data_IF_181708740379
#
_entry.id   IF_181708740379
#
_cell.length_a   1.000
_cell.length_b   1.000
_cell.length_c   1.000
_cell.angle_alpha   90.00
_cell.angle_beta   90.00
_cell.angle_gamma   90.00
#
_symmetry.space_group_name_H-M   'P 1'
#
loop_
_entity.id
_entity.type
_entity.pdbx_description
1 polymer ?
#
# COMPACT_ATOMS: atom_id res chain seq x y z
N UNK A 1 2.85 10.56 6.00
CA UNK A 1 1.50 10.41 4.96
C UNK A 1 1.43 9.04 5.17
N UNK A 2 0.35 7.93 5.43
CA UNK A 2 0.22 6.60 5.03
C UNK A 2 -0.13 6.12 3.63
N UNK A 3 0.40 5.06 2.99
CA UNK A 3 -0.49 4.82 1.72
C UNK A 3 -1.35 3.89 2.20
N UNK A 4 -2.82 3.87 2.69
CA UNK A 4 -3.19 3.06 2.65
C UNK A 4 -4.12 2.59 1.71
N UNK A 5 -4.01 1.47 1.57
CA UNK A 5 -4.77 0.39 0.37
C UNK A 5 -5.61 -0.09 1.39
N UNK A 6 -7.04 0.62 1.89
CA UNK A 6 -8.61 0.42 2.49
C UNK A 6 -8.51 -0.93 2.12
N UNK A 7 -8.25 -2.17 2.66
CA UNK A 7 -9.02 -3.49 3.05
C UNK A 7 -10.43 -3.37 3.80
N UNK A 8 -11.14 -3.92 3.30
CA UNK A 8 -12.68 -3.77 3.86
C UNK A 8 -12.77 -5.34 4.57
N UNK A 9 -11.95 -5.34 5.67
CA UNK A 9 -12.51 -6.43 6.51
C UNK A 9 -13.82 -6.79 7.03
N UNK A 10 -14.29 -7.85 6.79
CA UNK A 10 -15.59 -8.46 7.71
C UNK A 10 -16.38 -8.94 6.86
N UNK A 11 -17.06 -7.91 5.48
CA UNK A 11 -17.74 -8.39 4.70
C UNK A 11 -17.92 -8.58 3.43
N UNK A 12 -17.23 -9.16 2.41
CA UNK A 12 -16.75 -8.65 1.41
C UNK A 12 -17.95 -9.60 -0.13
N UNK A 13 -19.20 -9.80 0.70
CA UNK A 13 -19.95 -10.24 -0.31
C UNK A 13 -21.27 -9.00 -0.14
N UNK A 14 -21.48 -8.03 0.65
CA UNK A 14 -22.72 -7.13 1.05
C UNK A 14 -23.12 -6.53 -0.06
N UNK A 15 -21.86 -6.08 -1.21
CA UNK A 15 -22.01 -4.62 -2.36
C UNK A 15 -22.43 -5.60 -3.06
N UNK A 16 -23.71 -5.41 -3.62
CA UNK A 16 -23.60 -5.31 -5.30
C UNK A 16 -22.76 -4.90 -6.39
N UNK A 17 -22.92 -5.34 -7.70
CA UNK A 17 -22.12 -4.99 -8.07
C UNK A 17 -22.35 -3.03 -8.65
N UNK A 18 -23.59 -3.12 -8.32
CA UNK A 18 -24.09 -1.25 -8.30
C UNK A 18 -23.83 -0.42 -7.56
N UNK A 19 -23.83 -1.05 -6.26
CA UNK A 19 -23.44 -0.63 -4.88
C UNK A 19 -21.82 -0.15 -4.54
N UNK A 20 -21.08 -1.30 -5.25
CA UNK A 20 -19.34 -0.97 -5.67
C UNK A 20 -19.21 0.35 -6.46
N UNK A 21 -20.07 0.36 -7.67
CA UNK A 21 -19.52 1.17 -8.58
C UNK A 21 -19.88 2.41 -8.09
N UNK A 22 -21.15 2.56 -7.51
CA UNK A 22 -21.38 3.88 -6.68
C UNK A 22 -20.39 4.28 -5.59
N UNK A 23 -20.03 3.64 -5.17
CA UNK A 23 -19.30 3.61 -3.74
C UNK A 23 -17.84 4.25 -4.41
N UNK A 24 -17.20 3.58 -5.44
CA UNK A 24 -16.09 3.83 -5.98
C UNK A 24 -16.24 5.22 -6.48
N UNK A 25 -17.36 5.03 -7.76
CA UNK A 25 -17.68 6.93 -8.32
C UNK A 25 -18.04 8.14 -6.98
N UNK A 26 -18.04 7.79 -6.15
CA UNK A 26 -18.50 8.68 -5.02
C UNK A 26 -16.99 8.80 -3.70
N UNK A 27 -15.98 7.94 -3.98
CA UNK A 27 -14.65 7.70 -3.12
C UNK A 27 -13.95 8.81 -3.85
N UNK A 28 -13.85 9.94 -3.10
CA UNK A 28 -12.93 11.28 -3.07
C UNK A 28 -12.09 11.43 -2.11
N UNK A 29 -11.07 10.60 -2.35
CA UNK A 29 -9.65 10.88 -1.15
C UNK A 29 -8.87 11.92 -2.77
N UNK A 30 -7.78 12.33 -1.87
CA UNK A 30 -7.02 13.30 -2.14
C UNK A 30 -5.57 12.20 -2.99
N UNK A 31 -6.00 11.10 -4.03
CA UNK A 31 -4.55 10.14 -4.18
C UNK A 31 -3.35 11.09 -4.90
N UNK A 32 -2.41 11.01 -4.36
CA UNK A 32 -1.67 11.17 -5.33
C UNK A 32 -0.93 9.97 -6.32
N UNK A 33 -0.72 10.54 -7.55
CA UNK A 33 -0.52 9.61 -8.97
C UNK A 33 0.76 9.58 -9.30
N UNK A 34 1.82 8.38 -9.41
CA UNK A 34 3.05 8.27 -9.44
C UNK A 34 3.71 7.46 -10.71
N UNK A 35 4.01 7.79 -11.60
CA UNK A 35 4.20 7.03 -12.79
C UNK A 35 4.90 5.62 -12.31
N UNK A 36 4.50 4.41 -12.54
CA UNK A 36 5.96 3.43 -12.55
C UNK A 36 6.75 2.85 -13.29
N UNK A 37 7.17 3.96 -14.48
CA UNK A 37 8.05 3.97 -15.20
C UNK A 37 9.18 4.46 -14.20
N UNK A 38 9.03 5.91 -13.38
CA UNK A 38 9.80 6.61 -12.89
C UNK A 38 10.13 5.71 -11.24
N UNK A 39 9.35 4.55 -10.71
CA UNK A 39 9.61 3.54 -10.24
C UNK A 39 10.58 2.20 -10.11
N UNK A 40 10.72 2.19 -11.77
CA UNK A 40 10.93 0.78 -12.09
C UNK A 40 12.16 0.28 -11.81
N UNK A 41 12.94 1.17 -12.34
CA UNK A 41 14.43 0.82 -11.71
C UNK A 41 14.73 0.28 -10.05
N UNK A 42 14.53 1.29 -9.08
CA UNK A 42 14.60 1.03 -7.66
C UNK A 42 13.70 -0.58 -7.57
N UNK A 43 12.03 -0.47 -7.91
CA UNK A 43 11.57 -1.38 -7.40
C UNK A 43 12.21 -3.17 -8.34
N UNK A 44 12.74 -3.25 -9.31
CA UNK A 44 13.23 -4.14 -10.06
C UNK A 44 14.38 -4.37 -9.09
N UNK A 45 15.46 -3.80 -8.60
CA UNK A 45 16.82 -3.83 -7.67
C UNK A 45 15.92 -4.13 -6.21
N UNK A 46 14.74 -4.10 -5.88
CA UNK A 46 14.08 -4.34 -4.64
C UNK A 46 13.54 -5.88 -4.88
N UNK A 47 12.67 -5.98 -6.25
CA UNK A 47 12.46 -7.61 -6.36
C UNK A 47 13.38 -8.46 -6.40
N UNK A 48 14.54 -8.33 -6.92
CA UNK A 48 15.71 -8.98 -6.96
C UNK A 48 16.37 -9.43 -5.97
N UNK A 49 16.69 -7.97 -5.13
CA UNK A 49 16.84 -8.49 -3.72
C UNK A 49 16.33 -9.50 -2.42
N UNK A 50 15.29 -9.19 -2.90
CA UNK A 50 14.26 -10.14 -1.84
C UNK A 50 13.45 -11.21 -2.06
N UNK A 51 13.26 -11.40 -3.56
CA UNK A 51 12.82 -12.32 -4.07
C UNK A 51 11.15 -11.86 -4.03
N UNK A 52 10.82 -10.76 -4.25
CA UNK A 52 9.60 -10.47 -4.43
C UNK A 52 9.15 -10.32 -5.93
N UNK A 53 7.69 -10.25 -6.09
CA UNK A 53 7.15 -9.37 -7.51
C UNK A 53 7.98 -8.01 -7.56
N UNK A 54 8.28 -7.60 -8.65
CA UNK A 54 8.25 -6.29 -9.69
C UNK A 54 6.98 -5.23 -8.49
N UNK A 55 5.79 -6.03 -9.04
CA UNK A 55 4.80 -5.00 -8.80
C UNK A 55 4.62 -4.54 -7.04
N UNK A 56 5.30 -5.90 -6.31
CA UNK A 56 5.07 -5.36 -4.79
C UNK A 56 6.33 -4.51 -4.24
N UNK A 57 7.36 -5.21 -5.27
CA UNK A 57 8.78 -4.22 -4.82
C UNK A 57 8.35 -2.68 -5.37
N UNK A 58 7.21 -2.14 -6.50
CA UNK A 58 6.61 -0.96 -6.68
C UNK A 58 6.25 -0.15 -5.74
N UNK A 59 5.23 -1.03 -4.92
CA UNK A 59 4.60 -0.01 -3.51
C UNK A 59 6.33 0.14 -2.33
N UNK A 60 7.01 -0.90 -2.58
CA UNK A 60 8.01 -0.63 -1.58
C UNK A 60 8.56 0.54 -1.90
N UNK A 61 9.41 0.62 -3.08
CA UNK A 61 9.44 1.47 -3.86
C UNK A 61 9.41 3.16 -3.77
N UNK A 62 7.74 3.26 -3.81
CA UNK A 62 6.97 4.19 -3.77
C UNK A 62 6.96 4.69 -2.77
N UNK A 63 6.87 3.61 -1.32
CA UNK A 63 7.09 4.11 0.13
C UNK A 63 8.13 4.68 0.41
N UNK A 64 9.18 4.13 -0.04
CA UNK A 64 10.66 5.34 -0.02
C UNK A 64 10.22 6.34 -0.48
N UNK A 65 10.48 6.64 -1.78
CA UNK A 65 10.36 7.83 -2.46
C UNK A 65 9.67 8.81 -2.11
N UNK A 66 8.71 8.67 -1.43
CA UNK A 66 7.42 9.10 -0.43
C UNK A 66 7.82 9.54 0.87
N UNK A 67 8.62 8.89 1.26
CA UNK A 67 8.76 8.80 2.57
C UNK A 67 7.48 8.82 3.45
N UNK A 68 7.01 7.07 3.23
CA UNK A 68 5.47 6.61 3.96
C UNK A 68 5.71 5.03 4.18
N UNK A 69 4.97 4.98 5.22
CA UNK A 69 4.78 3.83 5.54
C UNK A 69 3.83 2.96 4.50
N UNK A 70 3.84 1.69 4.39
CA UNK A 70 3.59 0.98 3.33
C UNK A 70 2.77 0.43 4.61
N UNK A 71 1.38 0.37 4.16
CA UNK A 71 0.41 -0.47 4.92
C UNK A 71 0.02 -1.83 3.92
N UNK A 72 0.23 -2.61 4.19
CA UNK A 72 -0.50 -3.75 3.07
C UNK A 72 -1.64 -5.18 3.92
N UNK A 73 -2.15 -5.57 3.53
CA UNK A 73 -2.67 -6.82 4.12
C UNK A 73 -1.71 -8.03 3.30
N UNK A 74 -0.75 -8.03 2.86
CA UNK A 74 0.11 -8.83 1.99
C UNK A 74 0.86 -9.35 3.06
N UNK A 75 1.03 -9.77 3.97
CA UNK A 75 1.23 -10.78 4.81
C UNK A 75 2.59 -11.36 4.50
N UNK A 76 2.40 -11.73 3.30
CA UNK A 76 3.94 -12.49 2.58
C UNK A 76 4.81 -11.46 2.55
N UNK A 77 4.46 -10.53 1.59
CA UNK A 77 4.97 -8.94 1.18
C UNK A 77 6.00 -8.62 2.77
N UNK A 78 5.07 -8.10 4.02
CA UNK A 78 5.73 -7.56 5.31
C UNK A 78 6.72 -8.94 5.60
N UNK A 79 6.28 -9.86 5.63
CA UNK A 79 7.52 -11.33 5.69
C UNK A 79 8.57 -11.01 4.88
N UNK A 80 8.70 -10.74 3.72
CA UNK A 80 10.16 -10.63 2.78
C UNK A 80 10.50 -9.88 2.71
N UNK A 81 10.33 -8.25 2.70
CA UNK A 81 11.21 -7.49 3.32
C UNK A 81 11.62 -6.81 4.93
N UNK A 82 11.43 -7.81 6.19
CA UNK A 82 11.48 -7.59 7.26
C UNK A 82 12.33 -7.86 7.56
N UNK A 83 13.51 -8.48 6.91
CA UNK A 83 15.19 -8.30 7.56
C UNK A 83 15.59 -6.82 6.57
N UNK A 84 14.60 -6.07 5.57
CA UNK A 84 15.47 -5.11 5.24
C UNK A 84 14.72 -3.20 5.99
N UNK A 85 15.31 -2.45 5.85
CA UNK A 85 15.22 -1.03 6.38
C UNK A 85 14.37 -0.51 5.93
N UNK A 86 13.05 -1.04 5.04
CA UNK A 86 11.47 -0.90 4.78
C UNK A 86 10.90 -0.60 5.52
N UNK A 87 10.07 0.42 5.53
CA UNK A 87 8.50 0.84 6.30
C UNK A 87 7.34 0.23 5.72
N UNK A 88 7.29 -0.77 6.16
CA UNK A 88 6.35 -1.84 5.35
C UNK A 88 5.56 -2.80 6.83
N UNK A 89 4.46 -2.51 6.77
CA UNK A 89 3.65 -3.23 8.37
C UNK A 89 2.43 -3.81 7.40
N UNK A 90 1.76 -4.67 8.56
CA UNK A 90 0.34 -5.02 8.31
C UNK A 90 -0.27 -4.17 8.51
N UNK A 91 -1.48 -3.90 7.90
CA UNK A 91 -2.54 -3.23 7.51
C UNK A 91 -3.32 -3.39 9.09
N UNK A 92 -3.07 -4.63 9.47
CA UNK A 92 -4.16 -5.52 11.10
C UNK A 92 -3.66 -5.32 11.77
N UNK A 93 -1.83 -4.52 11.84
CA UNK A 93 -1.06 -4.63 13.44
C UNK A 93 -0.98 -2.96 13.35
N UNK A 94 -1.69 -1.99 12.78
CA UNK A 94 -1.21 -0.53 12.26
C UNK A 94 -2.53 0.17 13.10
N UNK A 95 -1.63 0.65 14.19
CA UNK A 95 -2.07 1.60 15.26
C UNK A 95 -1.92 3.56 14.26
N UNK A 96 -3.65 3.61 14.01
CA UNK A 96 -3.60 5.43 13.28
C UNK A 96 -3.02 6.32 14.29
N UNK A 97 -1.90 6.96 13.85
CA UNK A 97 -1.86 8.41 14.47
C UNK A 97 -2.63 9.10 14.81
N UNK A 98 -2.88 9.80 15.72
CA UNK A 98 -3.70 11.23 16.38
C UNK A 98 -3.69 11.96 15.20
N UNK A 99 -4.32 12.65 14.35
CA UNK A 99 -3.97 13.46 13.55
C UNK A 99 -3.99 14.59 14.12
N UNK A 100 -2.86 15.67 13.58
CA UNK A 100 -2.24 16.71 14.19
C UNK A 100 -3.30 17.38 14.20
N UNK A 101 -3.20 17.90 15.68
CA UNK A 101 -4.27 19.74 15.89
C UNK A 101 -3.72 20.51 15.26
N UNK A 102 -4.95 20.75 14.25
CA UNK A 102 -5.31 22.21 13.50
C UNK A 102 -4.71 23.06 14.43
#
# INVERSE_FOLDING_TARGET
MAIALCTIEGKLWRYDAAEAQTSLATFKVPLRVISTADLMEEAVNIALAYGISAYDASYVALSQQVGATLLTLDEKLVRAVAAASYDVRSFNDFTIPPLPSV
#
